data_IF_443789749318
#
_entry.id   IF_443789749318
#
_cell.length_a   1.000
_cell.length_b   1.000
_cell.length_c   1.000
_cell.angle_alpha   90.00
_cell.angle_beta   90.00
_cell.angle_gamma   90.00
#
_symmetry.space_group_name_H-M   'P 1'
#
loop_
_entity.id
_entity.type
_entity.pdbx_description
1 polymer ?
#
# COMPACT_ATOMS: atom_id res chain seq x y z
N UNK A 1 -13.32 4.14 20.49
CA UNK A 1 -12.93 5.12 19.47
C UNK A 1 -13.34 4.21 18.53
N UNK A 2 -14.43 4.84 17.33
CA UNK A 2 -14.65 3.49 16.12
C UNK A 2 -13.50 3.99 14.81
N UNK A 3 -13.42 3.06 14.11
CA UNK A 3 -12.17 3.20 13.65
C UNK A 3 -12.62 4.56 11.95
N UNK A 4 -13.66 4.46 12.13
CA UNK A 4 -14.01 5.83 11.22
C UNK A 4 -14.47 7.14 12.15
N UNK A 5 -14.60 7.16 13.06
CA UNK A 5 -14.16 8.45 13.74
C UNK A 5 -12.88 8.68 13.94
N UNK A 6 -11.77 7.69 14.35
CA UNK A 6 -10.53 8.18 14.11
C UNK A 6 -9.55 8.56 12.98
N UNK A 7 -10.70 7.78 11.95
CA UNK A 7 -10.03 8.38 10.68
C UNK A 7 -10.69 9.83 9.94
N UNK A 8 -11.93 10.13 10.57
CA UNK A 8 -12.45 11.54 10.44
C UNK A 8 -11.63 12.50 11.32
N UNK A 9 -11.26 12.26 12.13
CA UNK A 9 -10.65 13.20 12.82
C UNK A 9 -9.06 13.49 11.88
N UNK A 10 -8.38 12.40 11.23
CA UNK A 10 -7.37 12.75 10.72
C UNK A 10 -7.67 13.51 9.01
N UNK A 11 -8.79 13.18 8.91
CA UNK A 11 -9.34 13.82 7.45
C UNK A 11 -9.48 15.13 7.91
N UNK A 12 -10.10 15.40 9.12
CA UNK A 12 -10.15 17.29 9.42
C UNK A 12 -9.06 18.02 9.54
N UNK A 13 -8.30 17.17 10.11
CA UNK A 13 -6.82 17.57 10.07
C UNK A 13 -5.99 18.32 9.11
N UNK A 14 -6.19 17.00 8.03
CA UNK A 14 -5.86 17.02 6.92
C UNK A 14 -6.42 18.33 6.39
N UNK A 15 -7.45 18.15 6.50
CA UNK A 15 -8.53 19.68 5.13
C UNK A 15 -8.31 20.88 6.03
N UNK A 16 -7.95 20.98 7.40
CA UNK A 16 -7.67 21.78 7.87
C UNK A 16 -6.02 22.81 7.52
N UNK A 17 -5.39 21.63 6.75
CA UNK A 17 -3.83 22.58 6.46
C UNK A 17 -4.74 22.46 4.87
N UNK A 18 -5.39 22.29 4.46
CA UNK A 18 -5.25 22.07 3.09
C UNK A 18 -5.47 21.01 1.83
N UNK A 19 -4.97 19.90 2.77
CA UNK A 19 -4.88 18.50 1.88
C UNK A 19 -5.79 18.15 2.24
N UNK A 20 -6.58 17.74 0.76
CA UNK A 20 -7.62 16.57 0.36
C UNK A 20 -7.22 15.17 0.81
N UNK A 21 -8.16 14.60 1.13
CA UNK A 21 -8.20 13.21 1.41
C UNK A 21 -9.92 12.98 2.01
N UNK A 22 -10.06 11.70 1.87
CA UNK A 22 -11.38 11.31 1.67
C UNK A 22 -11.24 9.60 2.30
N UNK A 23 -12.45 9.24 2.81
CA UNK A 23 -13.14 8.15 3.73
C UNK A 23 -13.27 7.14 2.39
N UNK A 24 -12.66 6.09 2.47
CA UNK A 24 -13.63 4.78 1.51
C UNK A 24 -13.43 3.58 2.34
N UNK A 25 -14.18 2.70 1.91
CA UNK A 25 -13.93 1.02 2.14
C UNK A 25 -12.98 0.74 1.10
N UNK A 26 -12.15 -0.12 1.55
CA UNK A 26 -11.01 -0.12 0.49
C UNK A 26 -10.76 -2.26 0.67
N UNK A 27 -10.82 -2.38 -0.48
CA UNK A 27 -10.49 -3.96 -0.17
C UNK A 27 -8.83 -3.94 -0.35
N UNK A 28 -8.40 -4.77 0.89
CA UNK A 28 -6.81 -4.81 1.03
C UNK A 28 -6.09 -6.22 0.60
N UNK A 29 -5.43 -7.04 0.07
CA UNK A 29 -4.89 -8.26 -0.23
C UNK A 29 -4.53 -9.08 1.26
N UNK A 30 -4.94 -8.10 1.99
CA UNK A 30 -4.31 -9.03 3.51
C UNK A 30 -5.71 -9.24 4.65
N UNK A 31 -7.22 -8.67 3.73
CA UNK A 31 -8.25 -8.60 4.37
C UNK A 31 -9.24 -9.03 3.72
N UNK A 32 -9.94 -10.30 3.91
CA UNK A 32 -11.09 -10.50 3.27
C UNK A 32 -12.63 -8.56 2.89
N UNK A 33 -12.34 -8.90 4.50
CA UNK A 33 -13.38 -7.36 4.42
C UNK A 33 -12.57 -6.35 4.07
N UNK A 34 -13.63 -5.20 3.41
CA UNK A 34 -13.44 -4.11 2.93
C UNK A 34 -13.18 -3.54 4.35
N UNK A 35 -11.63 -2.25 4.41
CA UNK A 35 -11.32 -1.83 5.60
C UNK A 35 -11.48 -0.30 5.20
N UNK A 36 -12.17 0.23 6.45
CA UNK A 36 -12.21 1.85 5.99
C UNK A 36 -10.68 2.74 5.94
N UNK A 37 -10.06 3.13 4.86
CA UNK A 37 -9.20 3.74 4.36
C UNK A 37 -9.44 5.22 4.06
N UNK A 38 -8.25 5.95 5.09
CA UNK A 38 -8.39 7.94 4.20
C UNK A 38 -7.67 7.73 3.18
N UNK A 39 -7.92 7.91 1.94
CA UNK A 39 -7.09 8.02 0.69
C UNK A 39 -6.78 9.44 0.99
N UNK A 40 -5.12 10.12 0.46
CA UNK A 40 -4.79 11.23 0.83
C UNK A 40 -5.22 11.48 -0.58
N UNK A 41 -4.90 13.30 -1.09
CA UNK A 41 -4.45 13.74 -1.90
C UNK A 41 -3.35 13.63 -3.00
N UNK A 42 -2.89 14.35 -4.06
CA UNK A 42 -1.99 14.26 -5.46
C UNK A 42 -0.45 14.62 -4.33
N UNK A 43 -1.06 15.39 -3.31
CA UNK A 43 0.33 16.39 -2.79
C UNK A 43 1.07 15.09 -2.34
N UNK A 44 0.51 14.12 -1.22
CA UNK A 44 0.94 13.27 -0.50
C UNK A 44 1.21 11.68 -1.50
N UNK A 45 1.21 12.11 -2.38
CA UNK A 45 1.49 10.98 -3.48
C UNK A 45 0.51 9.54 -3.42
N UNK A 46 -0.91 10.29 -3.21
CA UNK A 46 -2.22 9.16 -2.77
C UNK A 46 -1.61 7.83 -1.96
N UNK A 47 -1.28 8.50 -1.18
CA UNK A 47 -0.78 7.87 0.14
C UNK A 47 -2.69 6.92 1.25
N UNK A 48 -1.82 5.68 1.58
CA UNK A 48 -3.41 5.26 2.11
C UNK A 48 -3.42 5.50 3.66
N UNK A 49 -4.03 5.70 4.23
CA UNK A 49 -3.60 5.94 6.04
C UNK A 49 -5.27 4.74 6.21
N UNK A 50 -4.59 3.48 6.94
CA UNK A 50 -5.66 2.58 7.84
C UNK A 50 -5.64 2.77 9.46
N UNK A 51 -6.06 2.31 9.99
CA UNK A 51 -6.40 2.18 11.29
C UNK A 51 -6.46 0.64 11.89
N UNK A 52 -5.13 0.16 12.50
CA UNK A 52 -4.44 -1.49 12.89
C UNK A 52 -5.78 -1.94 14.06
N UNK A 53 -5.68 -3.06 14.50
CA UNK A 53 -6.46 -3.64 15.66
C UNK A 53 -6.33 -2.62 16.91
N UNK A 54 -5.11 -2.68 17.10
CA UNK A 54 -4.76 -1.73 17.98
C UNK A 54 -4.77 -0.20 18.28
N UNK A 55 -5.92 0.79 17.51
CA UNK A 55 -6.18 2.05 17.04
C UNK A 55 -4.82 2.68 16.29
N UNK A 56 -3.69 1.89 16.09
CA UNK A 56 -3.09 2.70 15.61
C UNK A 56 -2.96 3.33 14.02
N UNK A 57 -2.57 4.41 13.35
CA UNK A 57 -2.76 4.59 11.91
C UNK A 57 -1.37 4.47 11.32
N UNK A 58 -1.96 3.85 10.50
CA UNK A 58 -0.89 3.11 9.34
C UNK A 58 -0.80 3.26 8.14
N UNK A 59 0.04 3.51 7.33
CA UNK A 59 0.40 3.93 6.10
C UNK A 59 1.54 3.40 5.53
N UNK A 60 2.25 3.28 4.15
CA UNK A 60 2.98 3.07 3.31
C UNK A 60 4.20 3.95 3.27
N UNK A 61 5.36 4.24 3.25
CA UNK A 61 6.21 5.26 2.78
C UNK A 61 6.23 5.08 1.14
N UNK A 62 6.83 6.10 0.33
CA UNK A 62 7.23 6.41 -0.64
C UNK A 62 8.03 4.89 -0.97
N UNK A 63 8.63 4.32 -0.17
CA UNK A 63 9.64 3.36 -0.68
C UNK A 63 8.68 1.86 0.11
N UNK A 64 7.26 1.67 0.42
CA UNK A 64 6.87 0.86 0.64
C UNK A 64 7.01 -0.01 2.13
N UNK A 65 7.31 0.74 2.73
CA UNK A 65 7.43 0.18 3.87
C UNK A 65 6.06 0.63 4.58
N UNK A 66 6.16 -0.07 6.12
CA UNK A 66 4.78 0.61 6.61
C UNK A 66 5.29 1.16 7.85
N UNK A 67 4.91 2.44 8.17
CA UNK A 67 4.41 3.23 9.41
C UNK A 67 3.84 3.23 9.73
N UNK A 68 3.10 3.48 11.75
CA UNK A 68 2.72 3.43 11.97
C UNK A 68 2.74 4.31 13.05
N UNK A 69 1.45 5.26 13.45
CA UNK A 69 1.73 6.15 14.86
C UNK A 69 0.85 6.01 15.63
N UNK A 70 0.39 6.09 16.86
CA UNK A 70 -0.04 6.51 17.64
C UNK A 70 -1.49 7.42 17.70
N UNK A 71 -2.71 7.04 17.60
CA UNK A 71 -4.19 7.40 17.90
C UNK A 71 -3.84 8.86 18.74
N UNK A 72 -3.16 9.23 19.81
CA UNK A 72 -3.23 10.64 20.08
C UNK A 72 -2.74 11.48 19.37
N UNK A 73 -2.44 11.63 18.63
CA UNK A 73 -2.17 12.79 17.77
C UNK A 73 -2.04 12.97 16.45
N UNK A 74 -3.61 13.20 16.23
CA UNK A 74 -3.73 13.07 14.39
C UNK A 74 -2.82 14.36 14.15
N UNK A 75 -2.36 15.55 14.01
CA UNK A 75 -1.50 16.42 14.06
C UNK A 75 -0.13 16.16 14.09
N UNK A 76 0.77 15.15 14.98
CA UNK A 76 1.27 14.69 14.33
C UNK A 76 1.99 13.51 13.08
N UNK A 77 0.54 13.00 13.09
CA UNK A 77 0.32 11.85 12.34
C UNK A 77 -0.01 12.35 10.84
N UNK A 78 -0.14 14.02 10.36
CA UNK A 78 0.02 14.53 9.58
C UNK A 78 1.28 15.05 9.67
N UNK A 79 1.62 15.79 10.14
CA UNK A 79 3.13 16.09 10.32
C UNK A 79 4.09 14.84 9.30
N UNK A 80 4.10 14.26 9.98
CA UNK A 80 4.63 12.94 9.45
C UNK A 80 4.49 12.19 7.97
N UNK A 81 2.94 11.75 7.89
CA UNK A 81 2.85 11.78 6.67
C UNK A 81 3.38 12.89 5.27
N UNK A 82 2.83 13.80 5.76
CA UNK A 82 3.99 15.22 4.64
C UNK A 82 5.51 15.28 5.02
N UNK A 83 5.83 14.85 6.21
CA UNK A 83 7.26 14.19 5.50
C UNK A 83 8.26 13.20 5.21
N UNK A 84 7.08 12.43 5.42
CA UNK A 84 7.25 10.69 4.34
C UNK A 84 7.32 11.06 2.96
N UNK A 85 6.59 12.26 3.07
CA UNK A 85 5.83 12.46 0.76
C UNK A 85 6.74 13.12 0.77
N UNK A 86 6.76 14.46 1.52
CA UNK A 86 8.02 15.96 0.71
C UNK A 86 9.16 15.21 1.15
N UNK A 87 9.55 14.14 1.43
CA UNK A 87 11.08 13.38 1.44
C UNK A 87 11.33 12.57 0.33
N UNK A 88 10.14 12.62 -0.56
CA UNK A 88 10.20 11.63 -1.69
C UNK A 88 10.47 12.50 -2.79
N UNK A 89 11.71 13.34 -3.62
CA UNK A 89 11.95 13.72 -4.27
C UNK A 89 11.92 12.68 -5.50
N UNK A 90 10.89 12.32 -6.14
CA UNK A 90 10.83 11.88 -7.76
C UNK A 90 9.49 10.87 -7.31
N UNK A 91 8.74 11.14 -8.66
CA UNK A 91 7.32 11.34 -8.58
C UNK A 91 7.48 9.54 -8.73
N UNK A 92 6.09 9.04 -8.30
CA UNK A 92 6.01 7.76 -8.63
C UNK A 92 5.52 7.07 -9.87
N UNK A 93 6.78 6.41 -9.91
CA UNK A 93 6.44 6.31 -11.49
C UNK A 93 5.30 4.75 -11.11
N UNK A 94 4.07 4.69 -11.84
CA UNK A 94 2.81 3.92 -11.81
C UNK A 94 3.95 2.47 -11.85
N UNK A 95 2.87 1.46 -10.54
CA UNK A 95 3.62 0.13 -10.39
C UNK A 95 3.72 -0.46 -11.89
N UNK A 96 4.60 -1.30 -11.59
CA UNK A 96 4.82 -1.87 -13.19
C UNK A 96 4.27 -3.00 -13.38
N UNK A 97 3.21 -3.61 -12.78
CA UNK A 97 2.08 -4.32 -13.14
C UNK A 97 1.46 -4.62 -14.17
N UNK A 98 1.62 -3.48 -14.95
CA UNK A 98 1.21 -3.22 -16.35
C UNK A 98 2.49 -3.41 -16.60
N UNK A 99 3.53 -2.92 -16.84
CA UNK A 99 4.59 -3.29 -17.49
C UNK A 99 4.94 -5.17 -17.60
N UNK A 100 4.74 -5.81 -16.26
CA UNK A 100 4.86 -7.09 -16.32
C UNK A 100 3.94 -7.99 -16.55
N UNK A 101 3.06 -7.44 -17.00
CA UNK A 101 1.87 -8.54 -17.41
C UNK A 101 2.13 -8.52 -19.33
N UNK A 102 2.40 -7.85 -19.84
CA UNK A 102 3.37 -7.86 -20.86
C UNK A 102 4.37 -8.71 -21.57
N UNK A 103 5.59 -8.53 -20.17
CA UNK A 103 6.49 -9.16 -20.37
C UNK A 103 7.31 -10.97 -20.02
N UNK A 104 5.49 -11.54 -19.25
CA UNK A 104 5.00 -12.37 -19.17
C UNK A 104 4.19 -13.50 -19.49
N UNK A 105 4.39 -13.41 -21.00
CA UNK A 105 3.56 -13.85 -22.02
C UNK A 105 5.00 -15.89 -21.62
N UNK A 106 3.60 -16.65 -21.33
CA UNK A 106 4.42 -17.76 -21.21
C UNK A 106 5.39 -18.42 -22.45
N UNK A 107 6.29 -19.11 -22.11
CA UNK A 107 6.80 -19.47 -23.11
C UNK A 107 6.32 -21.02 -23.82
N UNK A 108 6.20 -21.05 -25.10
CA UNK A 108 5.42 -22.48 -25.41
C UNK A 108 6.19 -23.83 -24.65
N UNK A 109 5.46 -24.46 -24.45
CA UNK A 109 5.85 -25.53 -23.75
C UNK A 109 6.34 -26.78 -24.39
N UNK A 110 7.64 -27.22 -24.45
CA UNK A 110 8.74 -27.99 -24.48
C UNK A 110 7.89 -29.47 -25.08
N UNK A 111 7.98 -30.28 -26.16
CA UNK A 111 7.42 -31.80 -26.48
C UNK A 111 7.96 -32.48 -25.98
N UNK A 112 7.63 -33.41 -24.89
CA UNK A 112 8.04 -34.72 -24.04
C UNK A 112 9.31 -35.57 -25.28
N UNK A 113 10.16 -35.97 -24.51
CA UNK A 113 11.43 -37.38 -25.57
C UNK A 113 11.43 -38.08 -24.34
N UNK A 114 11.22 -39.19 -24.07
CA UNK A 114 11.79 -40.39 -23.39
C UNK A 114 13.44 -40.42 -23.36
N UNK A 115 13.62 -40.51 -22.39
CA UNK A 115 15.39 -41.90 -22.49
C UNK A 115 15.48 -42.71 -20.70
N UNK A 116 14.94 -43.54 -20.69
CA UNK A 116 15.15 -44.81 -19.31
C UNK A 116 16.32 -45.41 -20.65
N UNK A 117 17.26 -45.75 -19.27
CA UNK A 117 18.65 -46.75 -19.39
C UNK A 117 19.65 -47.00 -19.94
N UNK A 118 20.75 -46.32 -18.98
CA UNK A 118 22.57 -46.83 -18.77
C UNK A 118 23.19 -47.13 -17.80
N UNK A 119 22.27 -48.26 -17.12
CA UNK A 119 22.94 -48.34 -15.92
C UNK A 119 23.98 -50.05 -16.20
N UNK A 120 24.97 -49.94 -17.11
CA UNK A 120 25.89 -51.26 -16.79
C UNK A 120 26.89 -51.31 -16.74
N UNK A 121 27.46 -52.14 -15.57
CA UNK A 121 28.53 -52.44 -14.36
C UNK A 121 29.75 -53.08 -15.36
N UNK A 122 30.93 -53.01 -15.49
CA UNK A 122 31.88 -52.89 -14.00
C UNK A 122 32.43 -52.15 -13.88
#
# INVERSE_FOLDING_TARGET
MDVIEQLQHLQDELNARGLHSQIGEKPHWFSLDPLPTLACGPYLGYAQVTVTDHGLYRWLDGRGNYKTHARVFASLVVDDLIRTRAGTQTPPELPEWRTEAERHALPPLPRRSQHRRGNDRP
#
